data_IF_035475527060
#
_entry.id   IF_035475527060
#
_cell.length_a   1.000
_cell.length_b   1.000
_cell.length_c   1.000
_cell.angle_alpha   90.00
_cell.angle_beta   90.00
_cell.angle_gamma   90.00
#
_symmetry.space_group_name_H-M   'P 1'
#
loop_
_entity.id
_entity.type
_entity.pdbx_description
1 polymer ?
#
# COMPACT_ATOMS: atom_id res chain seq x y z
N UNK A 1 -8.60 20.99 -7.50
CA UNK A 1 -8.37 21.17 -9.36
C UNK A 1 -9.57 20.23 -10.09
N UNK A 2 -9.96 20.59 -10.55
CA UNK A 2 -10.58 19.63 -11.50
C UNK A 2 -9.87 19.05 -12.79
N UNK A 3 -11.16 18.31 -13.28
CA UNK A 3 -10.69 17.88 -14.66
C UNK A 3 -12.05 17.63 -15.43
N UNK A 4 -11.58 17.37 -16.94
CA UNK A 4 -12.69 17.51 -17.86
C UNK A 4 -12.04 16.10 -18.79
N UNK A 5 -12.98 15.57 -18.41
CA UNK A 5 -12.89 14.03 -18.84
C UNK A 5 -12.62 13.88 -20.19
N UNK A 6 -12.88 14.75 -21.37
CA UNK A 6 -12.75 14.67 -23.12
C UNK A 6 -11.82 15.18 -23.53
N UNK A 7 -10.78 16.04 -23.16
CA UNK A 7 -9.95 17.17 -23.48
C UNK A 7 -8.52 16.75 -22.25
N UNK A 8 -9.17 15.98 -21.76
CA UNK A 8 -7.98 16.09 -20.60
C UNK A 8 -7.14 16.96 -19.67
N UNK A 9 -8.28 18.57 -19.86
CA UNK A 9 -8.26 19.35 -19.28
C UNK A 9 -8.28 19.17 -18.11
N UNK A 10 -6.94 19.96 -17.10
CA UNK A 10 -6.92 20.09 -15.86
C UNK A 10 -6.92 21.36 -15.40
N UNK A 11 -8.14 22.11 -14.33
CA UNK A 11 -8.42 23.25 -13.78
C UNK A 11 -8.04 23.47 -12.64
N UNK A 12 -7.50 24.78 -12.28
CA UNK A 12 -6.97 25.30 -10.80
C UNK A 12 -8.49 26.19 -10.84
N UNK A 13 -9.59 25.79 -10.06
CA UNK A 13 -10.77 27.27 -10.24
C UNK A 13 -11.08 27.31 -11.62
N UNK A 14 -11.13 28.00 -12.37
CA UNK A 14 -11.89 28.18 -13.46
C UNK A 14 -10.15 28.31 -14.69
N UNK A 15 -9.50 28.61 -14.01
CA UNK A 15 -7.47 28.64 -15.01
C UNK A 15 -7.58 27.21 -15.06
N UNK A 16 -7.18 27.14 -16.66
CA UNK A 16 -7.08 25.70 -17.28
C UNK A 16 -5.54 25.90 -17.07
N UNK A 17 -4.92 24.84 -16.61
CA UNK A 17 -3.43 24.36 -16.21
C UNK A 17 -2.96 23.83 -17.58
N UNK A 18 -2.31 24.77 -18.15
CA UNK A 18 -1.80 24.52 -19.42
C UNK A 18 -0.21 25.22 -19.65
N UNK A 19 0.44 24.61 -20.75
CA UNK A 19 2.26 24.92 -21.02
C UNK A 19 2.97 24.75 -20.12
N UNK A 20 3.02 23.57 -19.27
CA UNK A 20 3.82 22.77 -18.05
C UNK A 20 4.76 21.79 -19.00
N UNK A 21 5.98 21.46 -19.26
CA UNK A 21 6.85 21.02 -19.17
C UNK A 21 7.11 19.44 -18.50
N UNK A 22 6.39 20.16 -17.29
CA UNK A 22 6.95 18.81 -15.87
C UNK A 22 5.70 19.37 -14.93
N UNK A 23 5.43 18.02 -14.26
CA UNK A 23 5.10 18.17 -13.15
C UNK A 23 5.66 17.26 -12.31
N UNK A 24 5.55 17.79 -10.45
CA UNK A 24 6.11 17.07 -9.58
C UNK A 24 4.62 17.10 -8.44
N UNK A 25 3.98 15.61 -8.47
CA UNK A 25 3.22 15.87 -7.67
C UNK A 25 3.09 15.19 -6.25
N UNK A 26 2.32 16.31 -5.67
CA UNK A 26 2.71 15.93 -3.85
C UNK A 26 1.21 15.55 -3.22
N UNK A 27 1.27 14.18 -3.23
CA UNK A 27 -0.57 13.57 -3.40
C UNK A 27 0.20 12.89 -2.04
N UNK A 28 -1.23 13.42 -1.09
CA UNK A 28 -1.63 12.71 0.58
C UNK A 28 -1.89 11.48 0.05
N UNK A 29 -2.00 10.65 1.07
CA UNK A 29 -2.28 9.51 1.45
C UNK A 29 -4.08 8.97 1.20
N UNK A 30 -4.61 10.26 1.90
CA UNK A 30 -6.16 10.59 2.21
C UNK A 30 -6.73 10.38 0.74
N UNK A 31 -5.81 11.18 -0.39
CA UNK A 31 -6.53 11.61 -1.41
C UNK A 31 -6.08 10.71 -2.80
N UNK A 32 -5.55 9.53 -2.77
CA UNK A 32 -4.94 8.67 -3.74
C UNK A 32 -5.60 8.72 -4.87
N UNK A 33 -6.44 8.16 -4.93
CA UNK A 33 -7.52 8.09 -5.92
C UNK A 33 -8.22 9.82 -7.00
N UNK A 34 -8.60 10.37 -6.27
CA UNK A 34 -8.15 12.05 -6.68
C UNK A 34 -6.74 12.36 -7.47
N UNK A 35 -5.89 11.99 -6.45
CA UNK A 35 -4.53 12.41 -7.30
C UNK A 35 -3.78 11.83 -8.38
N UNK A 36 -4.30 10.45 -8.53
CA UNK A 36 -3.35 10.02 -9.43
C UNK A 36 -4.93 10.00 -10.62
N UNK A 37 -5.93 10.38 -10.60
CA UNK A 37 -6.55 11.03 -11.66
C UNK A 37 -6.26 12.25 -12.15
N UNK A 38 -5.50 13.11 -11.21
CA UNK A 38 -4.97 14.50 -11.71
C UNK A 38 -4.11 14.40 -12.77
N UNK A 39 -3.18 13.30 -11.86
CA UNK A 39 -1.72 13.45 -12.68
C UNK A 39 -2.43 12.63 -14.25
N UNK A 40 -3.34 11.67 -14.24
CA UNK A 40 -2.99 11.21 -15.43
C UNK A 40 -3.09 11.56 -16.71
N UNK A 41 -4.25 13.14 -16.95
CA UNK A 41 -4.54 13.74 -18.20
C UNK A 41 -2.66 14.39 -18.18
N UNK A 42 -1.98 14.86 -17.51
CA UNK A 42 -0.50 15.48 -17.55
C UNK A 42 0.44 14.03 -18.77
N UNK A 43 0.24 13.04 -18.38
CA UNK A 43 0.46 11.71 -18.73
C UNK A 43 0.05 11.69 -20.18
N UNK A 44 -1.45 11.71 -20.49
CA UNK A 44 -2.09 11.35 -21.67
C UNK A 44 -1.34 12.70 -23.00
N UNK A 45 -1.01 14.29 -22.26
CA UNK A 45 -0.10 14.71 -22.86
C UNK A 45 1.28 14.82 -22.78
N UNK A 46 1.54 13.85 -22.59
CA UNK A 46 3.19 13.72 -22.71
C UNK A 46 4.20 14.57 -21.62
N UNK A 47 3.46 15.10 -21.03
CA UNK A 47 4.19 16.18 -20.01
C UNK A 47 5.12 15.20 -19.00
N UNK A 48 5.90 15.80 -18.69
CA UNK A 48 6.90 14.99 -17.63
C UNK A 48 6.41 14.81 -16.11
N UNK A 49 6.15 13.57 -15.24
CA UNK A 49 6.46 13.54 -13.90
C UNK A 49 6.71 12.94 -13.70
N UNK A 50 7.34 13.59 -12.38
CA UNK A 50 8.43 12.64 -11.52
C UNK A 50 7.50 11.39 -10.45
N UNK A 51 6.19 11.38 -10.78
CA UNK A 51 5.56 9.97 -10.01
C UNK A 51 4.38 10.13 -11.07
N UNK A 52 4.41 8.75 -11.62
CA UNK A 52 3.22 8.32 -12.55
C UNK A 52 2.00 7.98 -11.77
N UNK A 53 0.97 8.28 -12.36
CA UNK A 53 -0.34 7.91 -12.05
C UNK A 53 -0.49 6.59 -11.32
N UNK A 54 0.28 5.29 -12.30
CA UNK A 54 0.02 3.93 -11.81
C UNK A 54 1.20 3.93 -11.03
N UNK A 55 2.36 4.32 -10.88
CA UNK A 55 3.34 4.50 -9.73
C UNK A 55 2.46 4.89 -8.44
N UNK A 56 2.04 6.05 -8.04
CA UNK A 56 1.04 6.53 -6.94
C UNK A 56 0.01 5.17 -6.94
N UNK A 57 -0.33 4.52 -7.16
CA UNK A 57 -1.62 3.60 -7.10
C UNK A 57 -1.06 2.69 -6.50
N UNK A 58 0.02 1.87 -7.57
CA UNK A 58 0.78 0.52 -6.89
C UNK A 58 1.36 0.80 -5.47
N UNK A 59 2.14 1.84 -5.37
CA UNK A 59 2.56 2.07 -4.20
C UNK A 59 1.68 2.17 -3.14
N UNK A 60 0.70 2.40 -3.49
CA UNK A 60 -0.03 2.80 -2.24
C UNK A 60 -1.40 1.84 -1.52
N UNK A 61 -1.27 0.45 -2.93
CA UNK A 61 -2.37 -0.76 -2.96
C UNK A 61 -1.09 -1.44 -2.05
N UNK A 62 -1.46 -2.35 -0.50
CA UNK A 62 -0.65 -2.90 -0.01
C UNK A 62 -0.29 -4.34 -1.04
N UNK A 63 -1.69 -4.61 -1.15
CA UNK A 63 -1.70 -6.04 -2.35
C UNK A 63 -0.67 -5.91 -4.00
N UNK A 64 -1.14 -4.92 -4.20
CA UNK A 64 -0.56 -4.49 -5.80
C UNK A 64 0.74 -4.87 -5.68
N UNK A 65 1.49 -3.67 -4.56
CA UNK A 65 3.03 -3.58 -4.28
C UNK A 65 3.43 -4.79 -4.04
N UNK A 66 2.96 -5.54 -3.10
CA UNK A 66 3.24 -6.83 -2.66
C UNK A 66 3.56 -7.87 -4.26
N UNK A 67 2.85 -7.99 -5.15
CA UNK A 67 2.81 -8.41 -6.38
C UNK A 67 3.77 -8.06 -7.46
N UNK A 68 3.93 -6.73 -7.14
CA UNK A 68 4.98 -6.01 -7.70
C UNK A 68 6.32 -7.01 -7.71
N UNK A 69 6.41 -6.64 -6.34
CA UNK A 69 7.65 -7.25 -5.48
C UNK A 69 7.79 -8.25 -5.58
N UNK A 70 6.93 -9.52 -5.70
CA UNK A 70 6.96 -11.15 -6.09
C UNK A 70 7.12 -11.57 -7.44
N UNK A 71 6.67 -10.62 -8.46
CA UNK A 71 7.01 -10.50 -10.05
C UNK A 71 8.74 -10.32 -10.51
N UNK A 72 8.97 -9.40 -9.36
CA UNK A 72 10.60 -9.16 -9.75
C UNK A 72 11.74 -9.66 -8.78
N UNK A 73 10.87 -10.92 -8.45
CA UNK A 73 11.98 -11.95 -7.51
C UNK A 73 12.00 -11.40 -6.15
N UNK A 74 11.74 -10.07 -5.63
CA UNK A 74 12.37 -9.47 -4.24
C UNK A 74 11.54 -10.32 -3.44
N UNK A 75 12.69 -10.62 -2.48
CA UNK A 75 11.81 -11.68 -1.24
C UNK A 75 10.73 -10.81 -0.27
N UNK A 76 9.33 -11.85 0.24
CA UNK A 76 8.64 -10.97 0.59
C UNK A 76 8.07 -11.78 1.96
N UNK A 77 7.48 -11.54 3.25
CA UNK A 77 7.16 -12.51 3.82
C UNK A 77 5.92 -13.10 3.30
N UNK A 78 5.62 -14.20 3.39
CA UNK A 78 4.61 -15.17 3.17
C UNK A 78 3.46 -14.31 3.69
N UNK A 79 2.53 -14.17 2.24
CA UNK A 79 0.96 -13.50 2.28
C UNK A 79 0.24 -13.72 1.68
N UNK A 80 -0.96 -14.16 2.14
CA UNK A 80 -1.94 -14.57 1.54
C UNK A 80 -3.39 -13.09 1.57
N UNK A 81 -4.22 -13.18 0.90
CA UNK A 81 -5.01 -12.11 0.93
C UNK A 81 -6.36 -12.61 0.92
N UNK A 82 -7.38 -12.27 1.77
CA UNK A 82 -8.55 -12.57 1.80
C UNK A 82 -9.52 -11.82 2.13
N UNK A 83 -11.04 -12.20 1.20
CA UNK A 83 -12.14 -11.08 1.86
C UNK A 83 -12.82 -11.94 2.95
N UNK A 84 -13.29 -13.48 2.02
CA UNK A 84 -13.92 -13.95 2.78
C UNK A 84 -13.31 -15.53 3.04
N UNK A 85 -12.44 -15.93 3.68
CA UNK A 85 -11.77 -16.77 3.80
C UNK A 85 -12.88 -17.74 4.27
N UNK A 86 -13.42 -19.50 3.86
CA UNK A 86 -14.16 -20.46 3.84
C UNK A 86 -14.17 -20.78 4.99
N UNK A 87 -12.55 -21.18 4.73
CA UNK A 87 -11.55 -21.52 5.69
C UNK A 87 -10.56 -21.44 6.63
N UNK A 88 -10.54 -20.75 7.74
CA UNK A 88 -10.01 -19.27 8.06
C UNK A 88 -8.73 -20.45 8.75
N UNK A 89 -8.59 -21.73 9.22
CA UNK A 89 -7.36 -22.95 9.54
C UNK A 89 -6.41 -22.59 8.48
N UNK A 90 -7.20 -23.14 7.36
CA UNK A 90 -6.06 -23.15 6.01
C UNK A 90 -5.31 -21.92 5.54
N UNK A 91 -6.23 -20.75 5.95
CA UNK A 91 -5.08 -19.32 5.40
C UNK A 91 -4.40 -19.45 6.78
N UNK A 92 -4.50 -19.66 8.10
CA UNK A 92 -3.23 -19.54 9.02
C UNK A 92 -2.41 -20.57 8.57
N UNK A 93 -2.44 -21.72 7.77
CA UNK A 93 -1.72 -23.07 8.35
C UNK A 93 -0.92 -22.15 6.68
N UNK A 94 -1.37 -21.63 5.39
CA UNK A 94 -0.98 -21.36 4.54
C UNK A 94 -0.05 -20.76 4.86
N UNK A 95 0.19 -19.15 5.15
CA UNK A 95 1.03 -18.57 5.98
C UNK A 95 2.30 -18.79 7.12
N UNK A 96 1.92 -20.05 7.53
CA UNK A 96 3.35 -20.67 8.42
C UNK A 96 2.14 -20.97 10.03
N UNK A 97 1.39 -20.33 10.12
CA UNK A 97 0.75 -20.22 11.54
C UNK A 97 1.42 -19.24 12.05
N UNK A 98 1.08 -18.92 13.45
CA UNK A 98 1.15 -18.01 14.72
C UNK A 98 2.91 -18.17 14.74
N UNK A 99 3.12 -16.89 15.49
CA UNK A 99 2.65 -15.73 15.41
C UNK A 99 2.37 -15.02 13.77
N UNK A 100 1.33 -14.43 13.56
CA UNK A 100 1.30 -13.84 12.26
C UNK A 100 0.33 -12.82 12.12
N UNK A 101 0.74 -11.72 11.08
CA UNK A 101 0.16 -10.49 11.46
C UNK A 101 -1.33 -10.40 10.38
N UNK A 102 -2.38 -9.99 10.89
CA UNK A 102 -3.87 -9.34 10.16
C UNK A 102 -3.16 -8.09 9.79
N UNK A 103 -3.59 -7.85 8.67
CA UNK A 103 -3.81 -5.76 8.22
C UNK A 103 -4.57 -6.03 7.18
N UNK A 104 -5.89 -4.80 7.54
CA UNK A 104 -6.73 -4.86 6.84
C UNK A 104 -6.03 -3.66 5.47
N UNK A 105 -6.44 -4.13 4.28
CA UNK A 105 -6.01 -3.53 3.26
C UNK A 105 -5.91 -2.38 3.05
N UNK A 106 -7.67 -1.45 3.59
CA UNK A 106 -8.06 -0.18 3.44
C UNK A 106 -7.59 0.33 5.02
N UNK A 107 -6.23 0.61 5.02
CA UNK A 107 -5.96 1.34 6.66
C UNK A 107 -4.22 2.49 6.44
N UNK A 108 -4.47 3.28 7.06
CA UNK A 108 -3.24 4.03 7.23
C UNK A 108 -2.51 4.20 8.41
N UNK A 109 -1.21 4.95 8.33
CA UNK A 109 -0.30 5.06 9.68
C UNK A 109 -0.71 3.80 10.65
N UNK A 110 -0.37 2.39 10.20
CA UNK A 110 -1.03 1.19 11.14
C UNK A 110 -1.89 0.96 11.52
N UNK A 111 -2.84 1.87 11.86
CA UNK A 111 -4.34 1.35 12.00
C UNK A 111 -4.78 0.02 11.35
N UNK A 112 -5.54 -0.74 12.06
CA UNK A 112 -5.78 -2.34 11.02
C UNK A 112 -4.74 -3.09 10.88
N UNK A 113 -3.50 -3.30 11.78
CA UNK A 113 -2.56 -4.14 11.65
C UNK A 113 -3.04 -4.69 13.00
N UNK A 114 -2.69 -6.31 13.12
CA UNK A 114 -2.84 -6.77 14.45
C UNK A 114 -1.88 -7.83 14.84
N UNK A 115 -1.14 -8.09 15.51
CA UNK A 115 -0.21 -9.41 16.18
C UNK A 115 -0.94 -10.22 16.30
N UNK A 116 -1.09 -11.60 15.82
CA UNK A 116 -1.81 -12.53 16.43
C UNK A 116 -0.74 -13.36 16.97
N UNK A 117 -0.62 -13.74 18.09
CA UNK A 117 0.52 -14.70 18.85
C UNK A 117 -0.03 -16.15 18.97
N UNK A 118 -1.36 -16.44 19.16
CA UNK A 118 -1.86 -17.47 18.97
C UNK A 118 -2.99 -17.76 18.01
N UNK A 119 -3.16 -19.40 17.74
CA UNK A 119 -4.08 -19.71 16.62
C UNK A 119 -5.22 -19.13 17.24
N UNK A 120 -6.08 -19.07 18.44
CA UNK A 120 -7.12 -18.93 18.59
C UNK A 120 -7.05 -17.42 18.44
N UNK A 121 -5.97 -16.10 18.58
CA UNK A 121 -6.16 -14.91 18.54
C UNK A 121 -6.52 -14.44 17.10
N UNK A 122 -5.56 -15.23 16.23
CA UNK A 122 -5.50 -15.17 14.93
C UNK A 122 -7.20 -15.22 14.30
N UNK A 123 -7.85 -16.29 14.43
CA UNK A 123 -9.02 -16.82 14.27
C UNK A 123 -10.08 -15.61 14.21
N UNK A 124 -9.89 -15.08 15.68
CA UNK A 124 -11.02 -14.09 15.96
C UNK A 124 -10.88 -12.85 15.64
N UNK A 125 -9.28 -12.77 15.18
CA UNK A 125 -9.17 -10.91 15.22
C UNK A 125 -9.56 -11.73 13.06
N UNK A 126 -9.29 -12.55 12.73
CA UNK A 126 -9.53 -12.62 10.97
C UNK A 126 -11.22 -12.42 11.06
N UNK A 127 -12.35 -12.91 11.93
CA UNK A 127 -13.39 -13.52 12.00
C UNK A 127 -14.21 -11.92 12.21
N UNK A 128 -13.27 -11.62 12.98
CA UNK A 128 -13.95 -10.21 13.14
C UNK A 128 -13.95 -9.14 12.05
N UNK A 129 -12.59 -8.92 11.37
CA UNK A 129 -12.57 -8.39 10.04
C UNK A 129 -13.47 -8.96 8.76
N UNK A 130 -13.82 -9.89 8.79
CA UNK A 130 -15.03 -10.69 8.18
C UNK A 130 -16.19 -10.06 8.03
N UNK A 131 -16.50 -10.35 9.44
CA UNK A 131 -17.79 -10.01 10.15
C UNK A 131 -18.06 -7.92 9.07
N UNK A 132 -16.75 -7.39 9.66
CA UNK A 132 -16.97 -5.99 9.01
C UNK A 132 -17.02 -6.22 7.30
N UNK A 133 -16.92 -7.07 6.68
CA UNK A 133 -16.43 -7.09 4.92
C UNK A 133 -15.04 -6.54 4.66
N UNK A 134 -14.05 -6.68 5.45
CA UNK A 134 -13.18 -5.73 5.48
C UNK A 134 -12.30 -6.61 4.08
N UNK A 135 -11.75 -6.44 3.15
CA UNK A 135 -10.21 -6.92 2.79
C UNK A 135 -9.11 -7.16 3.62
N UNK A 136 -8.76 -8.00 3.64
CA UNK A 136 -7.52 -8.59 4.61
C UNK A 136 -6.56 -8.94 4.07
N UNK A 137 -4.97 -8.72 4.32
CA UNK A 137 -3.86 -9.65 4.48
C UNK A 137 -3.36 -10.02 5.45
N UNK A 138 -3.31 -11.68 5.22
CA UNK A 138 -2.63 -12.35 6.41
C UNK A 138 -1.29 -12.83 5.90
N UNK A 139 -0.31 -12.63 7.05
CA UNK A 139 0.93 -12.81 6.58
C UNK A 139 1.90 -13.00 7.87
N UNK A 140 2.92 -13.45 7.28
CA UNK A 140 3.98 -14.15 8.38
C UNK A 140 4.39 -13.27 9.61
N UNK A 141 4.83 -13.34 10.48
CA UNK A 141 5.63 -12.55 11.49
C UNK A 141 6.72 -12.96 11.51
N UNK A 142 7.69 -11.50 11.19
CA UNK A 142 9.16 -11.59 10.83
C UNK A 142 9.55 -11.79 12.17
N UNK A 143 10.29 -12.53 13.31
CA UNK A 143 10.06 -12.41 14.26
C UNK A 143 11.91 -11.80 14.44
N UNK A 144 12.72 -12.19 13.27
CA UNK A 144 14.18 -11.22 13.27
C UNK A 144 14.55 -10.07 13.38
N UNK A 145 12.67 -9.56 12.88
CA UNK A 145 12.75 -7.89 12.88
C UNK A 145 12.90 -7.51 14.35
N UNK A 146 12.62 -7.97 15.20
CA UNK A 146 12.29 -7.95 16.64
C UNK A 146 11.29 -6.06 16.63
N UNK A 147 10.27 -6.05 16.34
CA UNK A 147 9.19 -4.93 16.14
C UNK A 147 9.90 -3.71 15.06
N UNK A 148 10.91 -4.01 14.37
CA UNK A 148 11.21 -3.03 13.81
C UNK A 148 11.26 -3.18 12.25
N UNK A 149 11.64 -2.00 11.84
CA UNK A 149 11.66 -2.18 10.29
C UNK A 149 13.19 -1.06 9.75
N UNK A 150 14.01 -1.08 8.80
CA UNK A 150 14.85 -0.28 8.07
C UNK A 150 13.90 0.39 6.62
N UNK A 151 14.26 1.79 6.78
CA UNK A 151 14.21 2.28 6.16
C UNK A 151 15.02 3.30 5.32
N UNK A 152 15.28 2.94 3.72
CA UNK A 152 16.40 3.13 3.06
C UNK A 152 15.89 4.35 1.98
N UNK A 153 16.76 5.46 2.16
CA UNK A 153 16.56 6.57 1.11
C UNK A 153 16.63 6.66 0.13
N UNK A 154 16.53 5.87 -0.92
CA UNK A 154 16.95 5.81 -2.08
C UNK A 154 16.96 7.22 -3.74
N UNK A 155 18.06 7.75 -3.82
CA UNK A 155 17.79 8.66 -4.88
C UNK A 155 18.97 8.38 -6.02
N UNK A 156 18.34 8.14 -7.41
CA UNK A 156 19.11 7.72 -8.38
C UNK A 156 19.37 6.55 -8.27
N UNK A 157 18.75 5.43 -7.80
CA UNK A 157 19.34 4.12 -7.71
C UNK A 157 20.40 4.02 -6.96
N UNK A 158 20.51 4.87 -5.86
CA UNK A 158 21.50 4.43 -4.83
C UNK A 158 21.03 4.87 -3.53
N UNK A 159 21.11 4.29 -2.03
CA UNK A 159 20.95 4.43 -0.82
C UNK A 159 21.45 5.45 -0.04
N UNK A 160 20.57 6.65 -0.10
CA UNK A 160 21.78 8.19 0.44
C UNK A 160 21.55 8.41 1.93
N UNK A 161 20.44 7.53 2.19
CA UNK A 161 20.54 7.47 3.58
C UNK A 161 19.79 6.65 4.07
N UNK A 162 20.06 5.80 5.73
CA UNK A 162 18.80 4.56 6.10
C UNK A 162 18.83 4.89 7.62
N UNK A 163 17.51 4.51 8.03
CA UNK A 163 17.46 4.33 9.75
C UNK A 163 16.27 3.04 9.56
N UNK A 164 16.89 2.72 11.30
CA UNK A 164 15.79 1.25 11.94
C UNK A 164 14.86 2.57 12.30
N UNK A 165 13.40 2.02 12.59
CA UNK A 165 12.46 2.18 13.29
C UNK A 165 12.35 1.15 14.07
N UNK A 166 12.04 1.72 14.89
CA UNK A 166 11.30 0.48 16.64
C UNK A 166 10.06 0.74 16.54
N UNK A 167 9.23 -0.14 16.76
CA UNK A 167 7.82 -0.14 17.06
C UNK A 167 7.60 0.26 18.44
N UNK A 168 6.97 0.78 19.43
CA UNK A 168 6.06 1.13 20.24
C UNK A 168 5.88 -0.74 20.65
N UNK A 169 6.23 -0.68 21.55
CA UNK A 169 5.56 -2.36 22.73
C UNK A 169 4.52 -1.62 23.10
N UNK A 170 3.78 -2.37 22.56
CA UNK A 170 2.08 -2.22 23.01
C UNK A 170 1.64 -3.28 23.59
#
# INVERSE_FOLDING_TARGET
VGMETGNNNVFLGEQELTDFQAIIPRIGDSVTFYGSSIISPFEVKNIYTTLSSLALVRSRDKLRATQVLAKHGIGIPKTVFAKQPRDVNNLIKTVGGPPLIVKLLEGTQGLGVVLAETKTAAKSVIEAFYGLNANILVQEFIKEAGGSDIRAFVVGGKVIAAYKRQGQEG
#
